data_IF_040287569852
#
_entry.id   IF_040287569852
#
_cell.length_a   1.000
_cell.length_b   1.000
_cell.length_c   1.000
_cell.angle_alpha   90.00
_cell.angle_beta   90.00
_cell.angle_gamma   90.00
#
_symmetry.space_group_name_H-M   'P 1'
#
loop_
_entity.id
_entity.type
_entity.pdbx_description
1 polymer ?
#
# COMPACT_ATOMS: atom_id res chain seq x y z
N UNK A 1 16.35 -4.03 -4.53
CA UNK A 1 15.16 -4.82 -4.31
C UNK A 1 14.02 -4.73 -5.28
N UNK A 2 12.70 -5.06 -4.77
CA UNK A 2 11.25 -5.21 -5.95
C UNK A 2 11.54 -4.20 -6.00
N UNK A 3 11.17 -3.21 -5.43
CA UNK A 3 10.94 -1.59 -6.35
C UNK A 3 11.44 -0.83 -7.25
N UNK A 4 13.01 -1.08 -7.10
CA UNK A 4 14.43 -0.92 -8.00
C UNK A 4 13.77 -1.67 -9.42
N UNK A 5 13.55 -2.75 -9.22
CA UNK A 5 13.37 -3.98 -10.34
C UNK A 5 11.80 -3.27 -10.98
N UNK A 6 11.19 -3.08 -10.27
CA UNK A 6 9.66 -2.26 -10.87
C UNK A 6 10.15 -1.36 -11.98
N UNK A 7 10.83 -0.36 -11.44
CA UNK A 7 11.40 0.78 -11.99
C UNK A 7 11.74 0.39 -13.14
N UNK A 8 13.56 -0.56 -13.06
CA UNK A 8 14.17 -1.14 -14.34
C UNK A 8 12.83 -1.99 -15.27
N UNK A 9 12.35 -2.72 -14.72
CA UNK A 9 11.30 -3.35 -15.89
C UNK A 9 10.16 -2.23 -16.19
N UNK A 10 10.09 -1.08 -16.43
CA UNK A 10 8.52 -0.12 -15.78
C UNK A 10 7.46 -1.07 -15.76
N UNK A 11 7.93 -1.17 -14.78
CA UNK A 11 5.81 -2.02 -14.00
C UNK A 11 5.46 -1.12 -12.83
N UNK A 12 4.53 -1.45 -12.80
CA UNK A 12 3.59 -0.72 -11.67
C UNK A 12 3.94 -1.13 -10.27
N UNK A 13 3.52 -0.14 -9.51
CA UNK A 13 3.40 -0.53 -7.88
C UNK A 13 2.29 -0.32 -7.23
N UNK A 14 1.55 -1.03 -7.21
CA UNK A 14 0.09 -1.00 -6.77
C UNK A 14 0.29 -0.76 -5.12
N UNK A 15 -0.68 -0.47 -5.05
CA UNK A 15 -0.82 0.31 -3.30
C UNK A 15 -1.80 -0.40 -2.80
N UNK A 16 -2.28 -1.19 -1.86
CA UNK A 16 -3.92 -1.25 -1.71
C UNK A 16 -3.57 -0.89 0.19
N UNK A 17 -4.59 -0.62 0.68
CA UNK A 17 -4.79 -0.20 2.08
C UNK A 17 -6.36 0.16 2.55
N UNK A 18 -7.13 -0.38 3.64
CA UNK A 18 -8.53 -0.26 3.71
C UNK A 18 -8.31 0.66 5.05
N UNK A 19 -9.51 1.68 5.73
CA UNK A 19 -9.58 2.31 6.68
C UNK A 19 -8.07 3.16 6.39
N UNK A 20 -7.34 3.47 7.29
CA UNK A 20 -6.27 4.59 8.06
C UNK A 20 -5.37 4.26 6.91
N UNK A 21 -5.05 2.57 6.53
CA UNK A 21 -3.85 1.99 6.26
C UNK A 21 -4.36 2.55 4.20
N UNK A 22 -5.18 3.37 3.77
CA UNK A 22 -4.95 3.90 2.12
C UNK A 22 -3.77 5.37 2.43
N UNK A 23 -4.03 5.48 3.56
CA UNK A 23 -3.34 7.00 3.62
C UNK A 23 -2.08 6.73 3.13
N UNK A 24 -1.19 5.84 3.52
CA UNK A 24 0.14 5.15 2.95
C UNK A 24 0.22 4.87 1.67
N UNK A 25 -0.84 4.64 1.16
CA UNK A 25 -0.61 4.47 -0.70
C UNK A 25 -0.89 5.86 -0.96
N UNK A 26 -1.70 7.13 0.05
CA UNK A 26 -1.53 8.58 -0.72
C UNK A 26 -0.05 8.96 -0.48
N UNK A 27 0.70 9.05 0.49
CA UNK A 27 1.57 9.13 1.10
C UNK A 27 2.99 8.95 -0.34
N UNK A 28 2.65 7.75 -0.89
CA UNK A 28 3.36 7.76 -1.54
C UNK A 28 3.23 7.84 -3.29
N UNK A 29 1.65 8.14 -3.34
CA UNK A 29 1.51 8.58 -4.94
C UNK A 29 1.43 10.20 -5.23
N UNK A 30 1.70 10.39 -6.09
CA UNK A 30 2.52 11.75 -6.53
C UNK A 30 2.49 12.53 -5.88
N UNK A 31 3.59 12.22 -5.00
CA UNK A 31 4.42 13.15 -4.01
C UNK A 31 5.72 13.48 -4.63
N UNK A 32 6.04 15.11 -4.37
CA UNK A 32 7.19 15.56 -4.51
C UNK A 32 8.45 14.76 -3.97
N UNK A 33 9.36 14.24 -5.12
CA UNK A 33 10.16 12.75 -4.38
C UNK A 33 9.49 11.72 -4.76
N UNK A 34 8.32 11.34 -4.99
CA UNK A 34 7.90 10.01 -5.14
C UNK A 34 8.11 9.77 -6.54
N UNK A 35 8.12 8.05 -6.18
CA UNK A 35 8.25 7.56 -8.01
C UNK A 35 6.38 7.23 -8.91
N UNK A 36 7.16 8.13 -9.53
CA UNK A 36 5.94 8.31 -10.71
C UNK A 36 5.15 6.78 -11.22
N UNK A 37 5.62 5.71 -10.81
CA UNK A 37 4.94 4.29 -11.26
C UNK A 37 4.70 3.54 -9.65
N UNK A 38 4.26 4.28 -9.02
CA UNK A 38 3.29 4.49 -8.01
C UNK A 38 1.75 4.44 -8.30
N UNK A 39 0.65 3.41 -8.37
CA UNK A 39 -1.03 3.41 -8.05
C UNK A 39 -1.25 3.54 -7.16
N UNK A 40 -1.71 4.08 -6.35
CA UNK A 40 -2.51 3.91 -5.05
C UNK A 40 -3.86 3.37 -5.24
N UNK A 41 -4.53 2.59 -5.14
CA UNK A 41 -5.72 1.93 -5.30
C UNK A 41 -6.76 2.32 -4.60
N UNK A 42 -6.82 3.68 -4.89
CA UNK A 42 -8.12 4.70 -3.88
C UNK A 42 -9.26 3.79 -4.26
N UNK A 43 -10.09 3.78 -3.32
CA UNK A 43 -11.32 2.93 -3.44
C UNK A 43 -12.81 3.53 -2.19
N UNK A 44 -13.12 4.74 -2.28
CA UNK A 44 -14.02 5.31 -0.94
C UNK A 44 -14.82 5.04 -0.96
N UNK A 45 -15.21 3.75 -1.03
CA UNK A 45 -15.61 2.24 0.12
C UNK A 45 -15.20 2.07 1.32
N UNK A 46 -14.09 2.07 0.88
CA UNK A 46 -13.03 1.11 1.81
C UNK A 46 -12.42 1.81 3.22
N UNK A 47 -12.49 3.39 2.53
CA UNK A 47 -11.79 4.17 2.96
C UNK A 47 -12.71 5.27 4.32
N UNK A 48 -12.20 5.96 5.42
CA UNK A 48 -12.68 6.80 6.23
C UNK A 48 -13.55 7.75 5.91
N UNK A 49 -13.59 8.39 4.79
CA UNK A 49 -13.68 9.20 3.55
C UNK A 49 -15.77 8.78 3.46
N UNK A 50 -15.73 7.87 3.04
CA UNK A 50 -17.35 7.29 3.44
C UNK A 50 -17.92 6.87 4.65
N UNK A 51 -17.51 7.45 5.42
CA UNK A 51 -17.76 7.57 6.61
C UNK A 51 -17.51 6.15 7.86
N UNK A 52 -16.73 6.42 8.85
CA UNK A 52 -16.23 5.45 9.53
C UNK A 52 -17.04 4.32 10.17
N UNK A 53 -18.03 3.63 10.59
CA UNK A 53 -19.14 3.20 10.71
C UNK A 53 -18.98 1.88 9.58
N UNK A 54 -19.39 2.53 8.22
CA UNK A 54 -19.71 1.98 7.10
C UNK A 54 -18.40 1.63 6.66
N UNK A 55 -17.29 1.85 6.65
CA UNK A 55 -16.06 1.41 6.15
C UNK A 55 -15.75 0.30 6.94
N UNK A 56 -15.72 0.52 8.40
CA UNK A 56 -15.38 -0.73 8.76
C UNK A 56 -16.30 -1.60 8.84
N UNK A 57 -17.17 -2.01 8.40
CA UNK A 57 -18.09 -3.03 7.46
C UNK A 57 -17.95 -3.37 6.38
N UNK A 58 -17.76 -2.60 5.68
CA UNK A 58 -17.26 -2.87 4.09
C UNK A 58 -15.93 -3.56 3.90
N UNK A 59 -15.46 -3.34 4.50
CA UNK A 59 -14.15 -4.18 5.01
C UNK A 59 -13.57 -5.60 4.80
N UNK A 60 -15.44 -6.03 5.55
CA UNK A 60 -15.29 -7.86 6.19
C UNK A 60 -16.12 -7.94 5.13
N UNK A 61 -16.72 -7.48 4.31
CA UNK A 61 -17.29 -8.01 2.90
C UNK A 61 -16.38 -8.39 1.88
N UNK A 62 -16.73 -9.99 1.61
CA UNK A 62 -16.34 -10.67 0.71
C UNK A 62 -16.80 -10.77 -0.59
N UNK A 63 -16.12 -10.60 -1.82
CA UNK A 63 -16.32 -10.60 -3.10
C UNK A 63 -16.06 -8.69 -3.70
N UNK A 64 -15.56 -7.95 -2.35
CA UNK A 64 -15.49 -6.80 -2.79
C UNK A 64 -14.12 -6.35 -3.39
N UNK A 65 -13.26 -7.51 -3.39
CA UNK A 65 -12.03 -7.04 -3.36
C UNK A 65 -11.90 -7.33 -5.39
N UNK A 66 -12.62 -8.01 -5.95
CA UNK A 66 -12.83 -8.24 -6.99
C UNK A 66 -13.43 -7.23 -7.75
N UNK A 67 -14.42 -6.57 -7.60
CA UNK A 67 -15.24 -5.26 -7.52
C UNK A 67 -14.02 -3.96 -7.70
N UNK A 68 -13.40 -4.18 -6.57
CA UNK A 68 -12.04 -3.04 -6.68
C UNK A 68 -10.99 -3.32 -7.92
N UNK A 69 -10.61 -4.49 -7.83
CA UNK A 69 -9.57 -5.05 -8.62
C UNK A 69 -9.94 -4.56 -10.50
N UNK A 70 -10.60 -4.56 -10.83
CA UNK A 70 -11.56 -4.35 -11.98
C UNK A 70 -11.76 -3.08 -12.12
N UNK A 71 -11.37 -2.12 -11.64
CA UNK A 71 -11.41 -1.03 -11.53
C UNK A 71 -9.47 -0.29 -11.78
N UNK A 72 -8.76 -1.05 -12.33
CA UNK A 72 -7.53 -0.64 -12.30
C UNK A 72 -6.65 -1.98 -13.25
N UNK A 73 -5.99 -1.14 -13.82
CA UNK A 73 -5.29 -2.10 -15.29
C UNK A 73 -3.66 -2.48 -14.36
N UNK A 74 -3.78 -3.85 -14.01
CA UNK A 74 -2.94 -4.64 -12.99
C UNK A 74 -2.53 -5.45 -14.05
N UNK A 75 -1.44 -5.80 -14.73
CA UNK A 75 -0.46 -6.78 -15.90
C UNK A 75 0.69 -7.80 -14.61
N UNK A 76 0.62 -8.72 -15.34
CA UNK A 76 1.97 -9.88 -15.02
C UNK A 76 3.19 -8.72 -14.53
N UNK A 77 3.71 -9.68 -13.95
CA UNK A 77 5.27 -8.72 -13.28
C UNK A 77 4.73 -7.49 -12.91
N UNK A 78 3.78 -6.88 -12.22
CA UNK A 78 3.40 -5.83 -11.39
C UNK A 78 3.85 -6.07 -10.22
N UNK A 79 3.85 -5.03 -9.46
CA UNK A 79 4.20 -4.98 -7.74
C UNK A 79 3.05 -5.49 -6.88
N UNK A 80 2.10 -5.81 -5.89
CA UNK A 80 1.15 -5.33 -5.07
C UNK A 80 1.75 -5.33 -3.68
N UNK A 81 1.93 -3.95 -3.26
CA UNK A 81 2.14 -3.65 -1.95
C UNK A 81 0.67 -3.54 -1.36
N UNK A 82 0.33 -4.46 -0.37
CA UNK A 82 -0.62 -4.70 0.37
C UNK A 82 -0.76 -3.72 1.86
N UNK A 83 -1.41 -3.03 2.57
CA UNK A 83 -1.07 -2.51 4.33
C UNK A 83 -2.30 -2.70 4.96
N UNK A 84 -2.11 -3.70 5.65
CA UNK A 84 -3.31 -3.63 6.90
C UNK A 84 -2.82 -4.28 8.03
N UNK A 85 -2.70 -3.40 9.42
CA UNK A 85 -2.03 -3.24 10.39
C UNK A 85 -2.55 -4.54 11.04
N UNK A 86 -3.90 -5.03 11.53
CA UNK A 86 -3.98 -6.44 11.63
C UNK A 86 -4.21 -7.42 10.34
N UNK A 87 -4.30 -7.26 9.18
CA UNK A 87 -4.11 -8.43 8.13
C UNK A 87 -5.19 -9.53 8.40
N UNK A 88 -6.45 -8.86 8.55
CA UNK A 88 -7.75 -9.88 8.91
C UNK A 88 -8.63 -10.08 8.40
N UNK A 89 -8.96 -8.82 7.82
CA UNK A 89 -10.43 -8.47 7.73
C UNK A 89 -10.11 -9.38 5.83
N UNK A 90 -11.73 -9.49 5.83
CA UNK A 90 -12.14 -10.09 4.22
C UNK A 90 -11.27 -9.20 2.88
N UNK A 91 -11.43 -7.98 2.98
CA UNK A 91 -10.93 -7.40 1.30
C UNK A 91 -9.70 -6.89 1.37
N UNK A 92 -8.77 -6.76 2.19
CA UNK A 92 -7.35 -7.09 2.28
C UNK A 92 -7.01 -8.66 2.12
N UNK A 93 -7.19 -9.14 2.63
CA UNK A 93 -7.15 -10.96 2.18
C UNK A 93 -7.53 -11.69 0.70
N UNK A 94 -8.51 -11.18 0.66
CA UNK A 94 -9.13 -11.09 -0.72
C UNK A 94 -7.92 -10.62 -1.95
N UNK A 95 -7.77 -9.01 -1.83
CA UNK A 95 -6.85 -8.67 -2.33
C UNK A 95 -5.40 -9.07 -2.56
N UNK A 96 -4.96 -9.86 -1.45
CA UNK A 96 -3.39 -10.53 -1.19
C UNK A 96 -3.81 -12.06 -2.11
N UNK A 97 -4.90 -12.70 -2.36
CA UNK A 97 -5.39 -13.84 -2.60
C UNK A 97 -5.28 -13.74 -4.46
N UNK A 98 -6.33 -12.42 -4.99
CA UNK A 98 -6.55 -12.22 -6.39
C UNK A 98 -5.01 -11.58 -7.15
N UNK A 99 -3.69 -11.34 -5.79
CA UNK A 99 -2.82 -10.71 -6.56
C UNK A 99 -1.97 -11.91 -7.08
N UNK A 100 -2.09 -12.89 -5.66
CA UNK A 100 -1.13 -14.17 -6.32
C UNK A 100 -1.69 -15.12 -7.36
N UNK A 101 -2.91 -14.73 -7.10
CA UNK A 101 -3.69 -15.73 -8.32
C UNK A 101 -3.33 -14.93 -9.86
N UNK A 102 -3.30 -13.61 -9.96
CA UNK A 102 -2.83 -12.93 -10.91
C UNK A 102 -1.15 -13.02 -11.16
N UNK A 103 -0.13 -13.68 -10.48
CA UNK A 103 1.69 -13.83 -10.45
C UNK A 103 1.93 -12.91 -9.89
N UNK A 104 1.36 -11.71 -9.70
CA UNK A 104 2.07 -10.43 -8.96
C UNK A 104 3.21 -11.03 -7.61
N UNK A 105 4.14 -10.01 -7.22
CA UNK A 105 5.05 -10.07 -6.15
C UNK A 105 4.20 -9.39 -5.31
N UNK A 106 3.55 -10.29 -4.13
CA UNK A 106 2.92 -9.70 -2.80
C UNK A 106 3.95 -9.09 -1.74
N UNK A 107 3.74 -7.87 -1.40
CA UNK A 107 4.12 -7.14 -0.33
C UNK A 107 3.43 -6.93 0.95
N UNK A 108 3.41 -7.58 2.35
CA UNK A 108 2.37 -7.22 3.13
C UNK A 108 3.45 -6.13 3.97
N UNK A 109 2.88 -4.91 4.20
CA UNK A 109 2.88 -3.96 5.74
C UNK A 109 2.38 -4.28 6.26
N UNK A 110 2.54 -4.51 7.54
CA UNK A 110 1.39 -5.37 8.53
C UNK A 110 1.89 -5.01 9.99
N UNK A 111 1.47 -5.19 10.87
CA UNK A 111 1.81 -5.43 12.78
C UNK A 111 1.56 -7.24 12.36
N UNK A 112 2.86 -7.70 12.65
CA UNK A 112 3.15 -9.23 13.38
C UNK A 112 2.38 -9.51 14.21
N UNK A 113 2.86 -8.93 15.36
CA UNK A 113 2.54 -8.96 16.39
C UNK A 113 0.94 -8.79 16.45
N UNK A 114 0.14 -8.00 16.07
CA UNK A 114 -1.36 -7.70 15.93
C UNK A 114 -2.35 -8.73 14.95
N UNK A 115 -1.24 -8.56 13.91
CA UNK A 115 -1.75 -10.00 12.87
C UNK A 115 -2.20 -11.76 13.73
N UNK A 116 -0.76 -12.16 14.56
CA UNK A 116 -0.88 -13.38 15.53
C UNK A 116 -1.97 -12.99 16.34
N UNK A 117 -2.25 -12.45 17.31
CA UNK A 117 -2.74 -12.27 18.15
C UNK A 117 -4.69 -12.43 17.87
N UNK A 118 -4.80 -11.87 16.31
CA UNK A 118 -6.24 -11.88 16.25
C UNK A 118 -6.72 -13.06 15.38
N UNK A 119 -7.74 -13.43 15.00
CA UNK A 119 -8.13 -14.51 14.02
C UNK A 119 -8.84 -13.77 12.56
N UNK A 120 -8.60 -14.51 11.67
CA UNK A 120 -8.94 -14.29 10.61
C UNK A 120 -10.52 -13.80 10.09
N UNK A 121 -10.89 -13.04 9.21
CA UNK A 121 -12.40 -12.71 9.14
C UNK A 121 -12.85 -13.37 7.68
N UNK A 122 -11.63 -13.80 6.67
CA UNK A 122 -11.78 -14.06 5.87
C UNK A 122 -12.62 -15.82 6.03
N UNK A 123 -13.14 -16.15 5.09
CA UNK A 123 -13.63 -17.76 4.68
C UNK A 123 -12.29 -18.66 5.00
N UNK A 124 -11.62 -18.35 4.13
CA UNK A 124 -9.88 -18.82 3.38
C UNK A 124 -9.22 -19.44 5.21
N UNK A 125 -9.53 -18.67 6.16
CA UNK A 125 -8.86 -18.62 7.50
C UNK A 125 -7.44 -18.20 7.32
N UNK A 126 -7.27 -17.57 6.30
CA UNK A 126 -5.66 -17.04 6.17
C UNK A 126 -5.63 -15.47 6.73
N UNK A 127 -4.38 -14.91 6.73
CA UNK A 127 -4.25 -13.99 7.10
C UNK A 127 -3.11 -13.09 5.90
N UNK A 128 -2.95 -11.60 6.02
CA UNK A 128 -2.67 -11.49 4.64
C UNK A 128 -0.57 -11.20 5.05
N UNK A 129 -0.38 -11.63 6.16
CA UNK A 129 1.11 -11.79 6.34
C UNK A 129 1.66 -13.21 5.44
N UNK A 130 0.78 -14.30 5.88
CA UNK A 130 0.73 -15.25 5.65
C UNK A 130 0.08 -16.02 4.02
N UNK A 131 0.30 -14.67 3.30
CA UNK A 131 0.03 -14.59 1.49
C UNK A 131 0.67 -14.10 1.41
N UNK A 132 1.92 -13.47 1.60
CA UNK A 132 3.01 -12.34 1.07
C UNK A 132 4.62 -12.90 0.89
N UNK A 133 4.63 -12.80 -0.49
CA UNK A 133 6.39 -13.27 -0.87
C UNK A 133 7.19 -12.09 0.37
N UNK A 134 6.97 -11.30 0.35
CA UNK A 134 7.84 -10.66 1.32
C UNK A 134 6.93 -10.01 2.44
N UNK A 135 7.19 -9.77 3.72
CA UNK A 135 6.72 -9.17 5.15
C UNK A 135 7.45 -7.97 5.61
N UNK A 136 6.82 -7.18 5.70
CA UNK A 136 7.55 -5.68 6.36
C UNK A 136 6.58 -5.27 7.83
N UNK A 137 7.47 -5.40 8.49
CA UNK A 137 6.77 -5.82 9.94
C UNK A 137 6.81 -3.97 10.74
N UNK A 138 5.77 -3.75 10.79
CA UNK A 138 5.65 -1.96 11.43
C UNK A 138 6.37 -2.16 12.81
N UNK A 139 6.03 -3.58 13.79
CA UNK A 139 6.68 -3.35 15.11
C UNK A 139 5.48 -2.90 15.92
N UNK A 140 4.37 -2.59 15.37
CA UNK A 140 3.43 -1.47 16.62
C UNK A 140 2.45 -3.21 17.48
N UNK A 141 2.20 -2.96 18.73
CA UNK A 141 1.60 -3.52 19.42
C UNK A 141 0.18 -4.07 18.86
N UNK A 142 -0.24 -4.87 19.31
CA UNK A 142 -1.61 -5.12 19.24
C UNK A 142 -2.54 -4.05 19.95
N UNK A 143 -3.15 -3.71 18.60
CA UNK A 143 -4.87 -2.90 19.42
C UNK A 143 -4.16 -1.46 19.11
N UNK A 144 -2.74 -1.86 18.06
CA UNK A 144 -2.25 -0.14 17.60
C UNK A 144 -2.32 1.39 18.49
N UNK A 145 -2.22 1.00 19.72
CA UNK A 145 -2.27 2.22 21.14
C UNK A 145 -0.47 1.61 21.63
N UNK A 146 0.21 2.75 21.60
CA UNK A 146 1.31 2.79 21.65
C UNK A 146 1.42 3.60 23.85
N UNK A 147 0.58 4.46 23.95
CA UNK A 147 0.48 4.87 25.14
C UNK A 147 -0.65 4.35 26.22
N UNK A 148 -0.67 4.58 27.27
CA UNK A 148 -1.91 3.97 28.58
C UNK A 148 -1.96 5.20 29.09
N UNK A 149 -3.07 5.62 29.29
CA UNK A 149 -3.40 7.04 30.23
C UNK A 149 -4.32 6.38 31.26
N UNK A 150 -4.31 6.07 32.35
CA UNK A 150 -4.99 5.42 33.43
C UNK A 150 -5.81 4.12 32.79
N UNK A 151 -5.37 3.10 32.12
CA UNK A 151 -6.20 2.07 31.28
C UNK A 151 -6.91 2.83 30.12
N UNK A 152 -6.94 4.07 29.56
CA UNK A 152 -7.16 3.96 28.71
C UNK A 152 -6.06 4.36 27.37
N UNK A 153 -6.42 3.56 26.52
CA UNK A 153 -5.32 2.69 25.19
C UNK A 153 -5.52 4.14 23.89
N UNK A 154 -4.11 4.56 24.16
CA UNK A 154 -4.12 5.80 22.88
C UNK A 154 -3.09 5.71 22.28
N UNK A 155 -2.86 6.84 20.84
CA UNK A 155 -1.40 7.23 20.47
C UNK A 155 -1.06 5.77 19.28
N UNK A 156 -2.30 5.85 18.02
CA UNK A 156 -1.76 4.89 16.97
C UNK A 156 -0.84 5.38 16.32
N UNK A 157 0.03 4.03 15.99
CA UNK A 157 1.33 4.32 15.07
C UNK A 157 1.58 3.65 14.15
N UNK A 158 0.43 3.09 14.18
CA UNK A 158 0.16 2.04 12.69
C UNK A 158 0.76 3.05 11.05
N UNK A 159 0.49 4.29 11.10
CA UNK A 159 -0.11 5.14 10.02
C UNK A 159 1.71 5.57 10.09
N UNK A 160 1.79 5.86 11.20
CA UNK A 160 3.18 6.90 10.97
C UNK A 160 4.37 5.90 10.56
N UNK A 161 4.13 4.78 11.67
CA UNK A 161 5.55 3.36 11.26
C UNK A 161 5.31 3.09 9.55
N UNK A 162 3.85 2.86 8.90
CA UNK A 162 3.79 2.43 7.80
C UNK A 162 4.11 3.57 6.82
N UNK A 163 4.40 4.72 6.68
CA UNK A 163 5.07 5.86 6.31
C UNK A 163 6.28 5.92 6.50
N UNK A 164 6.93 5.82 7.21
CA UNK A 164 8.04 5.78 7.63
C UNK A 164 9.00 4.67 7.01
N UNK A 165 8.70 3.50 7.50
CA UNK A 165 9.07 2.34 6.29
C UNK A 165 8.57 2.60 4.69
N UNK A 166 7.68 3.45 4.40
CA UNK A 166 7.47 3.28 2.69
C UNK A 166 8.53 4.24 2.25
N UNK A 167 8.87 5.39 3.14
CA UNK A 167 9.13 6.38 2.60
C UNK A 167 10.76 6.04 2.60
N UNK A 168 11.50 4.93 3.54
CA UNK A 168 12.67 4.34 3.94
C UNK A 168 12.62 3.59 2.89
N UNK A 169 12.13 2.65 1.96
CA UNK A 169 11.84 1.86 1.19
C UNK A 169 12.14 2.49 -0.40
N UNK A 170 11.37 3.97 -0.22
CA UNK A 170 11.66 4.54 -1.80
C UNK A 170 13.05 5.46 -1.77
N UNK A 171 13.05 5.69 -0.47
CA UNK A 171 14.89 6.52 -0.71
C UNK A 171 15.64 5.45 -0.99
N UNK A 172 15.74 3.99 -0.59
CA UNK A 172 16.84 3.59 -0.67
C UNK A 172 16.92 2.56 -2.16
N UNK A 173 15.16 2.71 -2.79
CA UNK A 173 15.28 2.57 -4.14
C UNK A 173 16.13 3.32 -4.87
N UNK A 174 15.61 4.33 -4.42
CA UNK A 174 16.36 5.63 -5.51
C UNK A 174 17.80 5.85 -5.51
N UNK A 175 18.21 5.30 -4.27
CA UNK A 175 19.29 5.47 -3.74
C UNK A 175 20.32 4.15 -4.58
N UNK A 176 19.90 3.21 -4.44
CA UNK A 176 20.02 1.87 -5.60
C UNK A 176 20.18 2.15 -7.22
N UNK A 177 18.87 2.71 -7.33
CA UNK A 177 18.72 3.08 -8.91
C UNK A 177 19.67 4.41 -9.80
N UNK A 178 20.06 4.99 -8.56
CA UNK A 178 21.15 6.13 -8.76
C UNK A 178 22.59 5.23 -9.05
N UNK A 179 23.14 4.54 -7.89
CA UNK A 179 24.18 4.45 -8.21
C UNK A 179 24.46 3.35 -9.47
N UNK A 180 23.28 2.52 -9.77
CA UNK A 180 23.15 2.00 -11.19
C UNK A 180 23.01 2.54 -12.56
N UNK A 181 23.24 4.19 -12.18
CA UNK A 181 22.95 4.67 -13.35
C UNK A 181 21.83 5.36 -14.07
N UNK A 182 20.65 4.72 -13.45
CA UNK A 182 19.01 4.47 -13.85
C UNK A 182 18.78 6.06 -13.92
N UNK A 183 17.78 6.08 -15.04
CA UNK A 183 16.97 7.51 -15.20
C UNK A 183 15.71 6.96 -13.53
N UNK A 184 15.73 8.24 -12.94
CA UNK A 184 14.98 8.35 -11.62
C UNK A 184 13.32 8.96 -11.99
N UNK A 185 12.29 7.99 -12.20
CA UNK A 185 11.01 8.55 -12.31
C UNK A 185 10.48 9.46 -11.18
N UNK A 186 10.86 10.19 -10.60
CA UNK A 186 10.84 11.13 -9.48
C UNK A 186 10.53 12.37 -10.18
N UNK A 187 9.25 12.52 -9.49
CA UNK A 187 8.02 13.88 -9.94
C UNK A 187 9.03 15.02 -8.88
N UNK A 188 9.37 16.42 -9.68
CA UNK A 188 9.91 17.64 -8.89
C UNK A 188 8.44 18.10 -8.27
N UNK A 189 8.63 19.00 -7.45
CA UNK A 189 7.95 19.72 -6.66
C UNK A 189 7.67 20.53 -7.37
N UNK A 190 5.58 20.93 -7.50
CA UNK A 190 4.72 21.75 -8.41
C UNK A 190 5.04 23.27 -7.78
N UNK A 191 5.85 23.32 -6.82
CA UNK A 191 6.08 24.53 -5.87
C UNK A 191 7.17 25.08 -5.82
N UNK A 192 8.35 24.58 -6.84
CA UNK A 192 9.80 25.15 -6.89
C UNK A 192 9.66 25.62 -8.68
N UNK A 193 9.48 26.41 -8.77
CA UNK A 193 9.97 27.10 -10.22
C UNK A 193 10.82 25.89 -10.96
N UNK A 194 10.41 25.61 -12.52
CA UNK A 194 11.54 24.93 -13.04
C UNK A 194 11.14 23.83 -13.41
N UNK A 195 10.25 22.93 -12.31
CA UNK A 195 9.87 21.40 -12.82
C UNK A 195 9.15 21.44 -13.55
N UNK A 196 8.53 20.34 -14.15
CA UNK A 196 7.97 20.11 -15.17
C UNK A 196 8.08 18.28 -15.16
N UNK A 197 6.53 18.16 -14.84
CA UNK A 197 6.29 16.55 -14.53
C UNK A 197 5.79 15.92 -16.23
N UNK A 198 5.19 16.65 -16.16
CA UNK A 198 4.24 16.26 -17.75
C UNK A 198 4.50 14.95 -18.56
N UNK A 199 5.80 14.62 -18.90
CA UNK A 199 6.44 13.38 -19.11
C UNK A 199 6.29 12.57 -18.56
N UNK A 200 6.22 12.29 -17.35
CA UNK A 200 5.63 11.59 -15.78
C UNK A 200 4.33 11.21 -16.07
N UNK A 201 3.21 12.32 -16.23
CA UNK A 201 2.01 12.17 -16.20
C UNK A 201 1.33 11.01 -17.72
N UNK A 202 1.90 12.05 -18.62
CA UNK A 202 2.06 11.50 -19.51
C UNK A 202 2.46 9.78 -19.97
N UNK A 203 3.66 9.68 -19.42
CA UNK A 203 3.79 8.15 -19.64
C UNK A 203 3.25 7.11 -18.67
N UNK A 204 2.40 7.36 -17.55
CA UNK A 204 1.88 6.65 -16.41
C UNK A 204 0.24 6.52 -16.33
N UNK A 205 0.22 7.66 -17.04
CA UNK A 205 -1.92 7.97 -16.84
C UNK A 205 -2.62 6.88 -17.46
N UNK A 206 -2.41 6.17 -18.71
CA UNK A 206 -2.63 4.93 -19.25
C UNK A 206 -2.67 3.66 -17.87
N UNK A 207 -2.05 3.71 -17.29
CA UNK A 207 -1.68 2.72 -16.17
C UNK A 207 -2.16 2.81 -15.06
N UNK A 208 -2.25 4.25 -14.53
CA UNK A 208 -2.18 5.17 -12.94
C UNK A 208 -3.90 5.39 -13.16
N UNK A 209 -4.94 4.88 -12.65
CA UNK A 209 -6.03 5.40 -12.68
C UNK A 209 -6.50 6.85 -12.29
N UNK A 210 -5.71 7.22 -10.83
CA UNK A 210 -6.27 8.87 -10.60
C UNK A 210 -4.57 9.58 -10.91
N UNK A 211 -4.12 9.07 -11.89
CA UNK A 211 -2.52 10.23 -12.31
C UNK A 211 -3.58 11.20 -13.18
#
# INVERSE_FOLDING_TARGET
GLFADAVKKDRIIHVFGTGHSHMIGIELFVRTGGLANINAMLDDSVTTAAGARRGGKIEKLEGLAEIIWEQYQIEEDDIMLIISNSGRNSVPVEMAIKAKAEGLKLIALTSIEHSMNCRSRHKSGKKLYELADLVLDNCVPSGDSLMDFAGVKSGPGSTIAGCLIADSILAETLNKLSAEGVTLPVFGSQNVDGFNNNDLYEKYQSRIKHM
#
